data_IF_261407228717
#
_entry.id   IF_261407228717
#
_cell.length_a   1.000
_cell.length_b   1.000
_cell.length_c   1.000
_cell.angle_alpha   90.00
_cell.angle_beta   90.00
_cell.angle_gamma   90.00
#
_symmetry.space_group_name_H-M   'P 1'
#
loop_
_entity.id
_entity.type
_entity.pdbx_description
1 polymer ?
#
# COMPACT_ATOMS: atom_id res chain seq x y z
N UNK A 1 -0.75 3.33 19.77
CA UNK A 1 -0.30 3.74 18.35
C UNK A 1 0.99 2.91 17.97
N UNK A 2 1.11 2.24 17.21
CA UNK A 2 2.47 0.64 16.47
C UNK A 2 2.60 1.23 15.06
N UNK A 3 4.00 1.42 15.22
CA UNK A 3 4.47 1.80 13.64
C UNK A 3 5.11 0.31 13.68
N UNK A 4 4.69 0.14 11.91
CA UNK A 4 5.48 -1.30 11.57
C UNK A 4 5.79 -0.94 9.91
N UNK A 5 6.58 -2.22 9.35
CA UNK A 5 7.13 -2.29 8.30
C UNK A 5 6.86 -3.33 7.21
N UNK A 6 6.86 -3.38 6.02
CA UNK A 6 7.23 -4.54 5.33
C UNK A 6 8.27 -4.49 4.14
N UNK A 7 8.82 -4.78 3.69
CA UNK A 7 9.74 -4.71 2.11
C UNK A 7 9.73 -6.41 1.47
N UNK A 8 9.24 -6.61 0.29
CA UNK A 8 9.03 -7.70 -0.31
C UNK A 8 9.19 -7.02 -1.86
N UNK A 9 9.93 -8.38 -2.12
CA UNK A 9 10.39 -8.14 -3.79
C UNK A 9 9.58 -9.30 -4.37
N UNK A 10 8.63 -8.48 -5.51
CA UNK A 10 7.74 -8.47 -6.11
C UNK A 10 8.25 -8.60 -7.25
N UNK A 11 7.34 -9.75 -8.64
CA UNK A 11 7.51 -9.59 -9.63
C UNK A 11 6.24 -9.16 -10.35
N UNK A 12 6.23 -8.11 -11.32
CA UNK A 12 4.99 -7.78 -11.90
C UNK A 12 5.45 -7.52 -13.56
N UNK A 13 4.28 -8.15 -14.62
CA UNK A 13 4.93 -8.47 -15.21
C UNK A 13 6.62 -8.82 -15.87
N UNK A 14 7.25 -9.19 -15.31
CA UNK A 14 8.32 -9.99 -15.67
C UNK A 14 9.01 -9.25 -14.89
N UNK A 15 9.16 -8.06 -14.36
CA UNK A 15 10.06 -6.67 -13.98
C UNK A 15 10.18 -7.28 -12.42
N UNK A 16 11.07 -7.22 -12.13
CA UNK A 16 11.23 -6.88 -10.67
C UNK A 16 11.21 -5.59 -9.81
N UNK A 17 9.77 -6.02 -8.58
CA UNK A 17 10.47 -4.68 -7.96
C UNK A 17 10.24 -4.87 -6.68
N UNK A 18 10.61 -3.42 -5.69
CA UNK A 18 10.99 -3.73 -4.34
C UNK A 18 9.45 -2.81 -3.50
N UNK A 19 8.59 -3.57 -2.90
CA UNK A 19 7.82 -2.96 -2.54
C UNK A 19 8.00 -2.34 -1.31
N UNK A 20 7.73 -1.52 -0.74
CA UNK A 20 8.26 -1.27 0.77
C UNK A 20 6.56 -0.80 1.11
N UNK A 21 5.77 -1.28 2.23
CA UNK A 21 4.75 -0.54 2.49
C UNK A 21 5.41 0.20 4.35
N UNK A 22 4.91 1.16 4.79
CA UNK A 22 5.53 1.84 6.10
C UNK A 22 3.94 2.35 6.59
N UNK A 23 3.41 1.60 7.86
CA UNK A 23 1.87 1.93 8.42
C UNK A 23 2.13 2.32 10.17
N UNK A 24 1.27 3.30 10.60
CA UNK A 24 1.02 3.04 11.78
C UNK A 24 -0.49 2.59 12.33
N UNK A 25 -0.88 2.12 13.29
CA UNK A 25 -2.12 1.54 13.45
C UNK A 25 -2.49 2.21 14.85
N UNK A 26 -3.69 2.23 15.36
CA UNK A 26 -4.14 2.33 16.61
C UNK A 26 -5.67 1.60 16.93
N UNK A 27 -5.38 0.96 18.36
CA UNK A 27 -6.15 0.53 18.53
C UNK A 27 -7.42 -0.74 17.66
N UNK A 28 -6.23 -0.94 16.47
CA UNK A 28 -6.96 -2.28 15.40
C UNK A 28 -7.60 -1.38 14.04
N UNK A 29 -7.58 -0.06 14.23
CA UNK A 29 -7.02 0.55 13.02
C UNK A 29 -5.99 1.39 12.20
N UNK A 30 -6.00 1.38 10.96
CA UNK A 30 -4.75 2.09 10.10
C UNK A 30 -5.10 3.45 10.51
N UNK A 31 -3.80 4.14 11.26
CA UNK A 31 -4.27 5.52 10.92
C UNK A 31 -3.51 6.47 9.62
N UNK A 32 -2.13 6.01 9.70
CA UNK A 32 -1.27 5.72 8.51
C UNK A 32 -0.68 4.82 7.22
N UNK A 33 -0.87 5.52 6.47
CA UNK A 33 0.21 4.63 5.36
C UNK A 33 1.18 4.48 4.35
N UNK A 34 2.26 4.54 4.04
CA UNK A 34 2.99 4.93 2.99
C UNK A 34 3.65 3.71 2.48
N UNK A 35 3.11 3.67 0.75
CA UNK A 35 3.93 3.15 0.20
C UNK A 35 4.86 3.47 -1.08
N UNK A 36 5.63 2.38 -1.10
CA UNK A 36 7.01 2.74 -1.93
C UNK A 36 6.75 1.77 -2.71
N UNK A 37 7.48 2.19 -4.19
CA UNK A 37 7.51 1.03 -4.90
C UNK A 37 9.12 1.65 -5.86
N UNK A 38 10.06 0.63 -5.35
CA UNK A 38 11.70 1.02 -5.84
C UNK A 38 12.34 2.22 -5.69
N UNK A 39 11.77 2.78 -4.22
CA UNK A 39 12.50 3.97 -3.12
C UNK A 39 11.65 4.98 -3.74
N UNK A 40 10.47 4.84 -4.40
CA UNK A 40 9.32 6.09 -4.69
C UNK A 40 8.52 6.10 -3.92
N UNK A 41 8.01 6.86 -3.36
CA UNK A 41 6.52 6.56 -2.82
C UNK A 41 5.52 7.28 -3.83
N UNK A 42 4.21 6.57 -3.73
CA UNK A 42 3.40 6.07 -4.94
C UNK A 42 2.12 6.39 -3.99
N UNK A 43 1.71 5.82 -3.35
CA UNK A 43 0.62 6.10 -2.33
C UNK A 43 0.69 6.37 -1.10
N UNK A 44 -0.18 6.88 -0.56
CA UNK A 44 -0.95 7.54 1.02
C UNK A 44 -1.61 7.29 1.84
N UNK A 45 -2.07 6.37 2.74
CA UNK A 45 -3.36 7.07 3.19
C UNK A 45 -2.87 8.07 4.35
N UNK A 46 -3.68 8.80 4.58
CA UNK A 46 -3.76 9.40 5.92
C UNK A 46 -5.11 10.18 6.32
N UNK A 47 -5.51 9.83 7.23
CA UNK A 47 -6.98 10.21 7.62
C UNK A 47 -8.35 9.64 6.79
N UNK A 48 -8.25 8.39 6.78
CA UNK A 48 -9.55 8.13 5.74
C UNK A 48 -9.29 7.98 3.80
N UNK A 49 -8.10 8.45 3.87
CA UNK A 49 -8.37 8.72 2.45
C UNK A 49 -6.37 8.39 1.80
N UNK A 50 -6.72 7.88 0.76
CA UNK A 50 -5.46 7.14 -0.39
C UNK A 50 -5.55 8.25 -1.61
N UNK A 51 -4.01 8.92 -1.28
CA UNK A 51 -4.04 10.03 -1.92
C UNK A 51 -2.18 9.71 -2.87
N UNK A 52 -1.76 10.13 -3.82
CA UNK A 52 -0.39 10.17 -4.43
C UNK A 52 0.34 11.35 -3.55
N UNK A 53 1.44 10.41 -3.61
CA UNK A 53 2.66 11.34 -3.21
C UNK A 53 2.60 12.88 -3.25
N UNK A 54 1.76 13.54 -4.02
CA UNK A 54 1.67 14.54 -4.45
C UNK A 54 0.75 15.39 -3.96
N UNK A 55 -0.70 14.28 -2.82
CA UNK A 55 -1.80 14.79 -2.28
C UNK A 55 -2.54 15.06 -3.47
N UNK A 56 -2.29 15.18 -4.62
CA UNK A 56 -3.28 16.02 -5.51
C UNK A 56 -4.53 15.06 -6.34
N UNK A 57 -4.23 13.80 -6.63
CA UNK A 57 -4.88 12.82 -7.06
C UNK A 57 -5.20 11.89 -5.32
N UNK A 58 -6.37 11.51 -5.64
CA UNK A 58 -7.18 11.08 -4.95
C UNK A 58 -7.63 9.55 -5.44
N UNK A 59 -8.03 8.66 -4.60
CA UNK A 59 -7.80 6.88 -5.31
C UNK A 59 -9.19 6.54 -4.08
N UNK A 60 -10.33 5.85 -4.92
CA UNK A 60 -10.69 4.80 -4.29
C UNK A 60 -10.89 4.20 -2.97
N UNK A 61 -11.12 4.10 -1.61
CA UNK A 61 -10.53 3.38 -0.74
C UNK A 61 -10.73 1.66 -0.75
N UNK A 62 -11.59 1.75 -1.53
CA UNK A 62 -12.31 -0.03 -1.80
C UNK A 62 -11.15 -0.56 -2.41
N UNK A 63 -10.14 -0.06 -3.26
CA UNK A 63 -9.30 -0.12 -4.11
C UNK A 63 -8.24 -0.78 -3.10
N UNK A 64 -7.97 -0.29 -1.98
CA UNK A 64 -6.86 -0.57 -1.14
C UNK A 64 -7.79 -1.33 0.10
N UNK A 65 -8.82 -2.18 0.11
CA UNK A 65 -9.34 -2.59 1.29
C UNK A 65 -8.45 -3.77 1.42
N UNK A 66 -8.17 -4.66 0.89
CA UNK A 66 -6.94 -5.95 0.86
C UNK A 66 -5.58 -5.31 1.76
N UNK A 67 -5.17 -3.96 1.14
CA UNK A 67 -3.65 -4.15 1.53
C UNK A 67 -3.74 -2.76 2.80
N UNK A 68 -5.29 -2.24 3.48
CA UNK A 68 -5.62 -1.68 4.66
C UNK A 68 -5.28 -3.26 5.55
N UNK A 69 -6.09 -4.19 4.77
CA UNK A 69 -6.78 -5.30 6.40
C UNK A 69 -5.15 -5.86 6.05
N UNK A 70 -4.44 -5.91 5.36
CA UNK A 70 -3.06 -6.61 5.53
C UNK A 70 -2.09 -5.48 6.51
N UNK A 71 -2.17 -4.14 6.84
CA UNK A 71 -1.42 -3.82 7.42
C UNK A 71 -2.14 -4.04 8.96
N UNK A 72 -3.45 -4.00 9.24
CA UNK A 72 -4.14 -4.17 10.16
C UNK A 72 -3.62 -5.21 10.90
N UNK A 73 -3.73 -6.41 10.13
CA UNK A 73 -3.29 -7.85 10.68
C UNK A 73 -1.48 -7.93 10.79
N UNK A 74 -0.73 -6.86 10.33
CA UNK A 74 0.99 -7.06 10.01
C UNK A 74 1.09 -7.94 8.84
N UNK A 75 0.71 -8.18 8.04
CA UNK A 75 1.31 -9.13 6.71
C UNK A 75 0.98 -10.19 7.36
N UNK A 76 0.14 -10.80 8.20
CA UNK A 76 0.42 -12.02 8.75
C UNK A 76 0.28 -13.62 7.76
N UNK A 77 -0.44 -12.81 6.88
CA UNK A 77 -1.00 -14.06 5.67
C UNK A 77 -0.60 -13.96 4.46
N UNK A 78 1.00 -14.41 4.02
CA UNK A 78 1.40 -14.63 2.97
C UNK A 78 1.01 -14.43 1.57
N UNK A 79 -0.43 -14.92 1.75
CA UNK A 79 -1.47 -15.23 0.41
C UNK A 79 -1.86 -13.99 -0.12
N UNK A 80 -2.03 -13.15 0.65
CA UNK A 80 -2.94 -11.41 0.78
C UNK A 80 -1.72 -10.86 0.15
N UNK A 81 -0.06 -10.80 -0.23
CA UNK A 81 0.71 -9.92 -0.06
C UNK A 81 0.62 -9.47 -1.29
N UNK A 82 0.37 -10.51 -2.26
CA UNK A 82 0.63 -10.06 -3.77
C UNK A 82 -0.75 -9.25 -4.33
N UNK A 83 -1.68 -9.33 -3.83
CA UNK A 83 -3.36 -9.04 -4.16
C UNK A 83 -3.66 -7.24 -3.48
N UNK A 84 -2.40 -7.11 -1.87
CA UNK A 84 -2.28 -5.97 -1.20
C UNK A 84 -1.65 -5.18 -2.02
N UNK A 85 -1.04 -5.30 -2.85
CA UNK A 85 -0.06 -4.85 -3.51
C UNK A 85 -0.49 -4.15 -5.03
N UNK A 86 -1.32 -5.34 -5.65
CA UNK A 86 -1.90 -4.39 -7.05
C UNK A 86 -2.39 -3.16 -7.35
N UNK A 87 -2.82 -2.70 -6.06
CA UNK A 87 -2.97 -1.35 -6.52
C UNK A 87 -2.15 -0.42 -6.71
N UNK A 88 -1.39 -0.71 -5.82
CA UNK A 88 0.12 0.19 -5.87
C UNK A 88 0.78 0.12 -7.41
N UNK A 89 0.61 -1.09 -7.91
CA UNK A 89 1.25 -1.38 -9.22
C UNK A 89 -0.16 -0.82 -10.62
N UNK A 90 -0.96 -0.70 -10.16
CA UNK A 90 -1.94 0.12 -11.17
C UNK A 90 -1.90 1.32 -11.53
N UNK A 91 -1.92 1.94 -10.02
CA UNK A 91 -1.35 3.49 -10.28
C UNK A 91 0.11 4.03 -10.96
N UNK A 92 1.07 2.99 -10.96
CA UNK A 92 2.16 3.05 -11.67
C UNK A 92 2.39 2.72 -13.40
N UNK A 93 1.29 2.21 -13.89
CA UNK A 93 0.89 1.89 -14.89
C UNK A 93 -0.05 2.71 -15.50
N UNK A 94 -0.76 3.69 -14.76
CA UNK A 94 -2.12 4.43 -15.12
C UNK A 94 -3.18 3.80 -15.17
N UNK A 95 -3.51 2.87 -15.00
CA UNK A 95 -4.41 2.45 -15.26
C UNK A 95 -5.66 3.24 -14.33
N UNK A 96 -6.85 3.21 -14.99
CA UNK A 96 -8.08 3.68 -14.45
C UNK A 96 -8.33 3.12 -13.26
N UNK A 97 -8.08 3.96 -12.29
CA UNK A 97 -8.67 3.43 -10.84
C UNK A 97 -9.98 4.47 -10.95
#
# INVERSE_FOLDING_TARGET
MISSDITSKVNWYGQDHIVKVNWESDNGDLISARCLVDGKEIVKFFRGRWTNKKGNKRYDSDHFIILKRCCVDNFKDSKNMLPAFMPIFSIIHGEEM
#
